data_IF_724983357502
#
_entry.id   IF_724983357502
#
_cell.length_a   1.000
_cell.length_b   1.000
_cell.length_c   1.000
_cell.angle_alpha   90.00
_cell.angle_beta   90.00
_cell.angle_gamma   90.00
#
_symmetry.space_group_name_H-M   'P 1'
#
loop_
_entity.id
_entity.type
_entity.pdbx_description
1 polymer ?
#
# COMPACT_ATOMS: atom_id res chain seq x y z
N UNK A 1 -2.81 23.99 20.07
CA UNK A 1 -1.41 23.84 19.30
C UNK A 1 -1.88 22.02 19.32
N UNK A 2 -2.98 21.35 18.30
CA UNK A 2 -2.62 19.97 17.94
C UNK A 2 -1.67 19.73 17.60
N UNK A 3 -0.64 19.04 17.88
CA UNK A 3 0.55 18.26 17.49
C UNK A 3 0.17 16.79 17.37
N UNK A 4 -0.98 16.86 16.27
CA UNK A 4 -0.72 15.09 15.68
C UNK A 4 -0.02 15.42 14.48
N UNK A 5 1.30 15.24 15.22
CA UNK A 5 2.37 14.40 14.08
C UNK A 5 1.52 13.80 13.13
N UNK A 6 1.21 14.18 11.80
CA UNK A 6 0.48 13.13 10.86
C UNK A 6 1.80 11.82 10.52
N UNK A 7 1.70 10.82 11.50
CA UNK A 7 2.85 10.16 11.71
C UNK A 7 2.93 9.40 9.88
N UNK A 8 4.21 9.80 9.59
CA UNK A 8 4.72 9.37 8.22
C UNK A 8 4.77 7.67 8.21
N UNK A 9 3.83 6.94 7.10
CA UNK A 9 3.89 5.52 7.14
C UNK A 9 5.10 5.30 6.80
N UNK A 10 5.76 4.20 7.99
CA UNK A 10 7.09 3.53 8.00
C UNK A 10 6.65 2.35 7.07
N UNK A 11 7.47 2.23 6.18
CA UNK A 11 6.80 1.01 5.14
C UNK A 11 7.42 -0.67 5.46
N UNK A 12 8.36 -0.29 7.12
CA UNK A 12 9.16 -1.71 7.31
C UNK A 12 8.11 -2.02 8.62
N UNK A 13 7.81 -0.65 9.29
CA UNK A 13 7.09 -0.90 10.52
C UNK A 13 5.78 -1.09 10.25
N UNK A 14 5.25 -0.29 9.68
CA UNK A 14 3.70 -0.35 9.01
C UNK A 14 2.82 -1.35 7.98
N UNK A 15 4.01 -2.19 7.72
CA UNK A 15 3.81 -3.18 6.55
C UNK A 15 2.04 -4.10 7.00
N UNK A 16 1.74 -4.79 8.29
CA UNK A 16 0.39 -4.89 8.41
C UNK A 16 -0.40 -4.33 8.07
N UNK A 17 0.11 -2.86 8.51
CA UNK A 17 -1.24 -2.08 8.27
C UNK A 17 -1.26 -1.73 6.80
N UNK A 18 -0.58 -1.75 5.86
CA UNK A 18 -0.31 -1.50 4.42
C UNK A 18 -1.24 -2.27 4.04
N UNK A 19 -0.76 -4.07 4.35
CA UNK A 19 -1.41 -5.25 3.86
C UNK A 19 -3.03 -4.88 4.21
N UNK A 20 -3.44 -4.65 5.15
CA UNK A 20 -4.61 -4.94 5.60
C UNK A 20 -5.89 -3.64 4.71
N UNK A 21 -4.69 -2.51 4.47
CA UNK A 21 -5.46 -1.54 3.66
C UNK A 21 -5.49 -2.05 2.01
N UNK A 22 -4.39 -2.49 1.70
CA UNK A 22 -4.49 -2.71 0.07
C UNK A 22 -5.86 -4.05 0.47
N UNK A 23 -5.78 -5.04 0.77
CA UNK A 23 -6.71 -5.90 0.65
C UNK A 23 -8.01 -5.33 0.86
N UNK A 24 -8.53 -4.33 2.09
CA UNK A 24 -9.77 -3.94 2.28
C UNK A 24 -10.11 -2.87 1.14
N UNK A 25 -9.27 -2.28 0.23
CA UNK A 25 -9.64 -1.46 -0.89
C UNK A 25 -9.73 -2.94 -2.68
N UNK A 26 -8.88 -3.58 -2.33
CA UNK A 26 -9.23 -4.73 -3.13
C UNK A 26 -10.32 -5.57 -2.92
N UNK A 27 -11.16 -5.75 -1.70
CA UNK A 27 -12.31 -6.62 -1.43
C UNK A 27 -13.28 -5.44 -1.80
N UNK A 28 -13.17 -4.02 -1.38
CA UNK A 28 -14.17 -3.54 -1.67
C UNK A 28 -14.49 -2.93 -3.58
N UNK A 29 -13.41 -2.90 -3.84
CA UNK A 29 -13.30 -2.26 -5.51
C UNK A 29 -13.75 -3.13 -5.95
N UNK A 30 -13.12 -4.37 -6.19
CA UNK A 30 -13.24 -6.03 -7.27
C UNK A 30 -14.14 -6.33 -6.75
N UNK A 31 -14.36 -6.51 -5.19
CA UNK A 31 -14.76 -7.57 -4.68
C UNK A 31 -13.81 -8.98 -4.38
N UNK A 32 -13.08 -8.69 -4.61
CA UNK A 32 -11.64 -10.20 -4.77
C UNK A 32 -10.71 -9.99 -3.27
N UNK A 33 -10.80 -11.50 -2.87
CA UNK A 33 -10.05 -11.64 -1.08
C UNK A 33 -8.69 -11.94 -1.55
N UNK A 34 -7.68 -11.30 -1.46
CA UNK A 34 -6.19 -11.85 -2.32
C UNK A 34 -5.61 -11.36 -0.68
N UNK A 35 -4.36 -12.43 -0.34
CA UNK A 35 -3.06 -11.70 0.40
C UNK A 35 -2.08 -11.17 -0.33
N UNK A 36 -2.14 -9.99 -0.18
CA UNK A 36 -1.07 -8.82 -1.25
C UNK A 36 0.30 -8.83 -0.33
N UNK A 37 0.62 -9.63 0.97
CA UNK A 37 1.98 -9.34 2.06
C UNK A 37 2.86 -9.82 1.18
N UNK A 38 2.93 -10.72 -0.01
CA UNK A 38 4.33 -10.63 -0.78
C UNK A 38 4.29 -10.41 -2.18
N UNK A 39 2.98 -9.63 -2.56
CA UNK A 39 3.00 -9.13 -3.84
C UNK A 39 3.85 -7.47 -4.38
N UNK A 40 4.35 -7.24 -3.29
CA UNK A 40 5.30 -5.78 -2.79
C UNK A 40 6.22 -6.59 -2.01
N UNK A 41 7.63 -5.63 -2.03
CA UNK A 41 8.55 -5.57 -1.18
C UNK A 41 8.94 -4.05 -0.81
N UNK A 42 9.06 -3.75 0.60
CA UNK A 42 9.99 -2.66 1.03
C UNK A 42 11.55 -2.54 0.64
N UNK A 43 11.92 -1.69 -0.44
CA UNK A 43 13.47 -1.79 -0.71
C UNK A 43 13.79 0.07 -0.95
N UNK A 44 15.13 0.19 -0.92
CA UNK A 44 15.81 1.24 -0.36
C UNK A 44 15.86 1.58 -1.82
N UNK A 45 15.19 3.01 -2.34
CA UNK A 45 15.81 3.23 -3.66
C UNK A 45 16.83 4.02 -3.92
N UNK A 46 18.06 3.64 -4.45
CA UNK A 46 19.51 3.87 -4.63
C UNK A 46 19.39 5.49 -5.26
N UNK A 47 18.07 5.93 -6.14
CA UNK A 47 18.53 7.18 -6.67
C UNK A 47 18.05 8.14 -5.58
N UNK A 48 16.89 8.31 -5.21
CA UNK A 48 16.03 8.97 -4.31
C UNK A 48 16.34 9.19 -2.75
N UNK A 49 17.46 7.53 -2.21
CA UNK A 49 17.64 7.55 -1.02
C UNK A 49 16.48 7.09 0.05
N UNK A 50 15.07 6.80 -0.52
CA UNK A 50 13.65 6.55 0.11
C UNK A 50 13.53 5.25 0.16
N UNK A 51 13.02 5.06 1.53
CA UNK A 51 12.24 3.83 1.55
C UNK A 51 10.74 3.64 0.73
N UNK A 52 10.41 2.45 -0.48
CA UNK A 52 9.82 2.51 -1.40
C UNK A 52 9.21 1.09 -1.54
N UNK A 53 8.02 0.94 -1.87
CA UNK A 53 7.40 -0.34 -2.11
C UNK A 53 7.68 -0.57 -3.50
N UNK A 54 8.44 -2.10 -3.67
CA UNK A 54 8.97 -2.38 -5.37
C UNK A 54 7.24 -3.47 -5.49
N UNK A 55 6.65 -3.49 -6.69
CA UNK A 55 5.91 -4.52 -7.19
C UNK A 55 6.96 -5.82 -7.40
N UNK A 56 6.29 -6.74 -6.72
CA UNK A 56 6.40 -8.24 -7.05
C UNK A 56 5.21 -9.24 -7.06
N UNK A 57 4.54 -8.34 -8.07
CA UNK A 57 3.47 -9.00 -8.74
C UNK A 57 3.71 -10.73 -9.40
N UNK A 58 2.90 -11.41 -8.46
CA UNK A 58 2.29 -12.86 -9.08
C UNK A 58 1.64 -12.76 -10.35
N UNK A 59 1.65 -14.36 -10.77
CA UNK A 59 1.10 -14.09 -12.25
C UNK A 59 -0.50 -14.22 -11.71
N UNK A 60 -0.78 -14.37 -11.01
CA UNK A 60 -2.50 -14.00 -10.20
C UNK A 60 -2.88 -12.51 -10.32
N UNK A 61 -2.24 -12.00 -9.98
CA UNK A 61 -2.33 -10.04 -10.50
C UNK A 61 -1.92 -9.67 -11.59
N UNK A 62 -1.02 -10.36 -12.45
CA UNK A 62 -0.83 -10.14 -13.75
C UNK A 62 -1.81 -10.37 -14.89
N UNK A 63 -2.07 -11.62 -14.81
CA UNK A 63 -3.48 -12.35 -15.36
C UNK A 63 -4.80 -11.25 -15.12
N UNK A 64 -4.85 -10.44 -14.13
CA UNK A 64 -6.05 -9.51 -13.81
C UNK A 64 -5.73 -8.06 -13.61
N UNK A 65 -5.85 -7.84 -14.87
CA UNK A 65 -5.45 -6.36 -15.19
C UNK A 65 -6.09 -5.39 -14.45
N UNK A 66 -7.61 -5.43 -13.85
CA UNK A 66 -8.07 -4.45 -12.94
C UNK A 66 -7.32 -4.67 -11.82
N UNK A 67 -6.89 -5.43 -11.22
CA UNK A 67 -6.41 -6.15 -10.18
C UNK A 67 -4.49 -5.54 -9.92
N UNK A 68 -4.24 -5.87 -11.43
CA UNK A 68 -2.89 -5.09 -11.74
C UNK A 68 -3.36 -3.70 -11.78
N UNK A 69 -3.74 -2.49 -12.19
CA UNK A 69 -3.85 -1.46 -12.66
C UNK A 69 -3.90 -0.52 -10.33
N UNK A 70 -5.16 -1.74 -10.40
CA UNK A 70 -5.66 -0.97 -8.77
C UNK A 70 -4.38 -1.03 -7.91
N UNK A 71 -3.38 -2.10 -7.71
CA UNK A 71 -2.73 -2.03 -6.55
C UNK A 71 -1.06 -1.18 -6.93
N UNK A 72 -0.91 -1.53 -8.73
CA UNK A 72 0.24 -0.34 -9.07
C UNK A 72 -0.12 0.97 -8.55
N UNK A 73 -1.19 1.35 -9.00
CA UNK A 73 -1.81 3.28 -8.12
C UNK A 73 -1.66 2.85 -6.50
N UNK A 74 -2.40 2.15 -6.02
CA UNK A 74 -1.99 2.19 -4.67
C UNK A 74 -1.00 2.37 -3.86
N UNK A 75 0.21 1.40 -4.56
CA UNK A 75 1.95 1.54 -4.42
C UNK A 75 2.67 2.73 -4.74
N UNK A 76 1.95 2.94 -6.17
CA UNK A 76 2.47 4.79 -6.34
C UNK A 76 1.99 5.90 -5.28
N UNK A 77 0.68 5.59 -4.54
CA UNK A 77 0.34 7.07 -4.10
C UNK A 77 0.58 6.66 -2.18
N UNK A 78 1.19 5.44 -1.78
CA UNK A 78 2.33 5.28 -1.11
C UNK A 78 3.40 5.72 -1.50
N UNK A 79 4.39 5.35 -2.43
CA UNK A 79 5.51 5.59 -2.89
C UNK A 79 5.66 7.61 -2.84
N UNK A 80 4.88 8.18 -2.92
CA UNK A 80 4.81 9.39 -3.16
C UNK A 80 4.42 10.32 -2.44
N UNK A 81 4.24 9.40 -1.19
CA UNK A 81 3.47 9.64 0.42
C UNK A 81 2.58 10.70 0.72
N UNK A 82 1.40 10.63 -0.67
CA UNK A 82 0.19 10.79 -0.66
C UNK A 82 -0.68 10.31 0.45
N UNK A 83 -0.27 9.08 0.75
CA UNK A 83 -0.55 8.18 2.07
C UNK A 83 -0.04 8.52 3.17
N UNK A 84 -1.14 8.61 4.69
CA UNK A 84 -0.79 9.39 6.02
C UNK A 84 -1.19 7.81 6.76
N UNK A 85 -0.56 7.79 7.63
CA UNK A 85 -0.96 6.68 8.72
C UNK A 85 -2.36 6.68 9.14
N UNK A 86 -2.76 8.16 9.54
CA UNK A 86 -3.73 8.77 10.03
C UNK A 86 -4.77 8.39 8.67
N UNK A 87 -4.66 8.26 7.47
CA UNK A 87 -5.48 8.60 6.76
C UNK A 87 -5.84 7.04 6.23
N UNK A 88 -5.23 6.02 6.46
CA UNK A 88 -5.23 4.59 6.43
C UNK A 88 -5.94 4.15 7.19
N UNK A 89 -5.75 4.76 8.37
CA UNK A 89 -6.98 4.24 10.09
C UNK A 89 -8.30 4.77 9.64
N UNK A 90 -8.24 6.07 9.21
CA UNK A 90 -9.83 6.57 8.96
C UNK A 90 -10.33 6.06 7.76
N UNK A 91 -9.86 5.55 6.62
CA UNK A 91 -10.52 4.71 5.50
C UNK A 91 -11.16 3.00 6.29
N UNK A 92 -10.21 2.21 6.93
CA UNK A 92 -9.99 1.21 7.44
C UNK A 92 -11.37 0.90 8.77
N UNK A 93 -11.43 2.66 9.39
CA UNK A 93 -12.66 2.15 9.93
C UNK A 93 -13.82 2.20 9.47
N UNK A 94 -14.17 2.81 8.01
CA UNK A 94 -15.42 3.07 7.72
C UNK A 94 -15.57 1.57 6.86
#
# INVERSE_FOLDING_TARGET
MDYLETERLDLLKDQKLIDEYLSWVIKKDLNIDINVSNEYVAAHNIVSQKLILVKTFSDIILENPDLYLLLSSLIQDINTGSLTKSRIHYLLKK
#
